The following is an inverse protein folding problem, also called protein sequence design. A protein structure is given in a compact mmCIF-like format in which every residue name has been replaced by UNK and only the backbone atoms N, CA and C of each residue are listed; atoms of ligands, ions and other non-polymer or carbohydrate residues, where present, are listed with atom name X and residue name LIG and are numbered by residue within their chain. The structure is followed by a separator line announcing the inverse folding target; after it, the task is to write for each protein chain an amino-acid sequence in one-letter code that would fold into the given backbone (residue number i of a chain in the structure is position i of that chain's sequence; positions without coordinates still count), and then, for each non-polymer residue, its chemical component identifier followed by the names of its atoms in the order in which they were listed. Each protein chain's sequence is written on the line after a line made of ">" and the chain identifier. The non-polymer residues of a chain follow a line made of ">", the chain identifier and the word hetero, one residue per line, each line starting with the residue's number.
data_IF_607596391367
#
_entry.id   IF_607596391367
#
_cell.length_a   1.000
_cell.length_b   1.000
_cell.length_c   1.000
_cell.angle_alpha   90.00
_cell.angle_beta   90.00
_cell.angle_gamma   90.00
#
_symmetry.space_group_name_H-M   'P 1'
#
loop_
_entity.id
_entity.type
_entity.pdbx_description
1 polymer ?
#
# COMPACT_ATOMS: atom_id res chain seq x y z
N UNK A 1 -4.45 10.74 -11.23
CA UNK A 1 -4.12 11.02 -9.80
C UNK A 1 -5.37 11.01 -9.07
N UNK A 2 -5.25 10.30 -7.51
CA UNK A 2 -6.68 10.57 -7.15
C UNK A 2 -6.26 11.80 -6.41
N UNK A 3 -7.32 12.34 -6.09
CA UNK A 3 -7.28 14.17 -4.90
C UNK A 3 -6.83 13.30 -3.53
N UNK A 4 -6.27 14.42 -2.92
CA UNK A 4 -6.13 14.11 -1.81
C UNK A 4 -7.01 12.99 -0.90
N UNK A 5 -8.11 13.96 -0.94
CA UNK A 5 -9.85 12.84 0.12
C UNK A 5 -9.56 11.35 -0.29
N UNK A 6 -9.62 11.52 -1.79
CA UNK A 6 -9.83 10.05 -2.74
C UNK A 6 -8.26 8.97 -1.88
N UNK A 7 -7.03 9.44 -1.76
CA UNK A 7 -5.82 8.92 -1.28
C UNK A 7 -6.09 8.44 0.15
N UNK A 8 -6.46 8.74 0.85
CA UNK A 8 -6.30 9.25 2.64
C UNK A 8 -8.17 8.08 2.28
N UNK A 9 -9.29 7.87 1.80
CA UNK A 9 -10.06 6.97 1.65
C UNK A 9 -9.63 5.77 1.14
N UNK A 10 -8.51 5.62 0.12
CA UNK A 10 -7.93 4.25 -0.02
C UNK A 10 -7.03 3.72 1.16
N UNK A 11 -6.51 4.54 1.71
CA UNK A 11 -5.38 4.25 2.54
C UNK A 11 -6.33 3.18 3.97
N UNK A 12 -7.55 4.19 4.39
CA UNK A 12 -8.34 3.18 5.06
C UNK A 12 -8.93 2.09 4.88
N UNK A 13 -9.38 2.42 3.22
CA UNK A 13 -9.97 0.96 3.01
C UNK A 13 -8.37 -0.25 3.26
N UNK A 14 -7.77 0.07 2.80
CA UNK A 14 -6.76 -0.54 2.31
C UNK A 14 -6.36 -0.91 4.50
N UNK A 15 -6.00 -0.60 5.05
CA UNK A 15 -5.80 -0.96 6.76
C UNK A 15 -7.12 -1.58 6.81
N UNK A 16 -8.53 -1.45 6.63
CA UNK A 16 -9.82 -2.20 6.84
C UNK A 16 -9.65 -3.54 6.69
N UNK A 17 -9.37 -3.56 4.69
CA UNK A 17 -9.14 -5.50 3.56
C UNK A 17 -8.02 -6.08 4.63
N UNK A 18 -6.80 -5.30 4.74
CA UNK A 18 -5.94 -5.76 5.66
C UNK A 18 -5.78 -6.42 6.69
N UNK A 19 -6.76 -5.42 7.38
CA UNK A 19 -7.33 -6.43 9.13
C UNK A 19 -8.05 -7.22 8.43
N UNK A 20 -9.00 -7.06 7.62
CA UNK A 20 -10.30 -8.10 7.36
C UNK A 20 -9.47 -9.02 6.95
N UNK A 21 -8.40 -9.38 5.88
CA UNK A 21 -7.97 -10.52 5.51
C UNK A 21 -6.82 -11.55 6.54
N UNK A 22 -5.87 -10.61 7.12
CA UNK A 22 -5.73 -11.09 8.35
C UNK A 22 -6.06 -12.20 9.49
N UNK A 23 -7.07 -11.50 9.73
CA UNK A 23 -8.36 -12.53 10.29
C UNK A 23 -9.30 -13.35 9.56
N UNK A 24 -9.19 -13.94 8.31
CA UNK A 24 -9.47 -14.94 7.11
C UNK A 24 -10.96 -13.99 6.78
N UNK A 25 -11.33 -13.01 6.67
CA UNK A 25 -12.49 -12.54 6.19
C UNK A 25 -12.23 -11.01 5.06
N UNK A 26 -10.98 -11.85 4.45
CA UNK A 26 -10.59 -10.77 3.35
C UNK A 26 -11.11 -10.87 1.55
N UNK A 27 -12.04 -11.88 1.79
CA UNK A 27 -12.44 -12.25 0.21
C UNK A 27 -13.48 -10.96 -0.10
N UNK A 28 -14.48 -10.49 0.80
CA UNK A 28 -15.12 -9.83 -0.55
C UNK A 28 -14.66 -8.45 -0.29
N UNK A 29 -14.89 -7.92 -1.57
CA UNK A 29 -14.53 -6.84 -2.27
C UNK A 29 -15.12 -5.87 -1.66
N UNK A 30 -16.19 -5.92 -0.52
CA UNK A 30 -16.81 -4.64 -0.11
C UNK A 30 -16.01 -4.21 1.35
N UNK A 31 -14.94 -5.05 1.72
CA UNK A 31 -13.92 -4.49 2.88
C UNK A 31 -13.07 -4.28 2.49
N UNK A 32 -12.78 -3.63 0.96
CA UNK A 32 -11.72 -3.28 0.52
C UNK A 32 -11.54 -2.01 -0.19
N UNK A 33 -13.18 -1.79 0.05
CA UNK A 33 -13.28 -0.24 -0.55
C UNK A 33 -14.33 0.54 0.58
N UNK A 34 -14.25 -0.02 1.94
CA UNK A 34 -15.84 0.29 2.95
C UNK A 34 -14.85 1.48 3.48
N UNK A 35 -13.71 2.19 3.25
CA UNK A 35 -12.91 2.76 3.98
C UNK A 35 -14.21 4.65 3.88
N UNK A 36 -14.47 4.63 5.00
CA UNK A 36 -15.30 6.27 5.61
C UNK A 36 -14.50 7.00 6.20
N UNK A 37 -14.62 8.32 5.75
CA UNK A 37 -13.71 9.37 6.13
C UNK A 37 -14.60 10.38 6.75
N UNK A 38 -16.01 10.27 7.16
CA UNK A 38 -16.91 11.01 7.74
C UNK A 38 -16.28 12.55 7.47
N UNK A 39 -16.75 13.31 8.59
CA UNK A 39 -16.40 15.01 8.43
C UNK A 39 -14.96 14.86 9.00
N UNK A 40 -14.33 14.11 9.39
CA UNK A 40 -12.87 14.43 9.46
C UNK A 40 -11.80 13.18 9.22
N UNK A 41 -11.47 13.90 7.84
CA UNK A 41 -10.89 12.37 7.43
C UNK A 41 -8.93 12.08 7.84
N UNK A 42 -8.46 13.47 8.72
CA UNK A 42 -7.55 13.45 9.30
C UNK A 42 -7.09 11.88 10.74
N UNK A 43 -8.30 12.78 11.39
CA UNK A 43 -9.09 11.36 12.19
C UNK A 43 -9.44 10.38 11.77
N UNK A 44 -10.01 9.90 11.14
CA UNK A 44 -10.63 9.25 10.47
C UNK A 44 -8.76 8.01 9.95
N UNK A 45 -7.99 8.30 9.31
CA UNK A 45 -6.98 8.02 9.39
C UNK A 45 -6.28 7.56 10.49
N UNK A 46 -5.59 9.14 11.64
CA UNK A 46 -4.85 8.82 12.69
C UNK A 46 -5.23 8.40 13.63
N UNK A 47 -6.92 8.58 14.24
CA UNK A 47 -7.20 8.65 15.56
C UNK A 47 -7.49 7.37 16.28
N UNK A 48 -8.35 6.37 15.38
CA UNK A 48 -9.47 4.87 16.37
C UNK A 48 -9.48 3.62 15.43
N UNK A 49 -9.89 3.59 14.49
CA UNK A 49 -9.84 2.20 13.70
C UNK A 49 -8.66 1.31 13.12
N UNK A 50 -8.76 2.09 11.73
CA UNK A 50 -7.97 1.57 10.44
C UNK A 50 -5.96 1.40 10.87
N UNK A 51 -5.35 1.98 11.10
CA UNK A 51 -3.83 2.03 11.55
C UNK A 51 -3.95 0.92 12.82
N UNK A 52 -4.69 1.27 14.27
CA UNK A 52 -4.55 0.45 15.10
C UNK A 52 -5.01 -1.26 15.05
N UNK A 53 -5.97 -0.85 14.00
CA UNK A 53 -7.03 -2.61 13.70
C UNK A 53 -5.78 -3.25 13.01
N UNK A 54 -5.46 -2.72 11.74
CA UNK A 54 -4.55 -3.57 10.81
C UNK A 54 -3.21 -3.92 12.04
N UNK A 55 -2.50 -2.97 12.43
CA UNK A 55 -1.08 -3.25 13.74
C UNK A 55 -1.82 -4.46 14.40
N UNK A 56 -3.12 -4.26 14.88
CA UNK A 56 -3.24 -5.31 15.71
C UNK A 56 -3.59 -7.01 15.65
N UNK A 57 -4.35 -6.68 14.03
CA UNK A 57 -4.24 -7.95 13.34
C UNK A 57 -2.93 -8.96 12.96
N UNK A 58 -2.23 -7.64 12.66
CA UNK A 58 -0.57 -8.03 12.48
C UNK A 58 0.31 -8.69 13.40
N UNK A 59 -0.45 -7.98 14.51
CA UNK A 59 0.38 -8.71 15.48
C UNK A 59 -0.16 -9.99 16.68
N UNK A 60 -1.20 -10.56 15.85
CA UNK A 60 -1.91 -11.91 16.14
C UNK A 60 -0.83 -13.10 15.75
N UNK A 61 -1.35 -14.06 16.81
CA UNK A 61 -0.57 -15.32 16.46
C UNK A 61 -0.31 -16.06 14.75
N UNK A 62 0.74 -16.59 14.62
CA UNK A 62 0.72 -17.00 13.36
C UNK A 62 -0.04 -17.08 12.25
N UNK A 63 0.11 -14.67 12.33
CA UNK A 63 -0.45 -13.99 10.66
C UNK A 63 0.41 -14.41 10.02
N UNK A 64 2.31 -14.37 10.58
CA UNK A 64 2.63 -14.74 8.84
C UNK A 64 2.34 -15.56 8.44
N UNK A 65 2.15 -16.64 8.42
CA UNK A 65 2.03 -17.94 7.89
C UNK A 65 0.86 -18.40 7.68
N UNK A 66 -0.68 -17.43 7.91
CA UNK A 66 -2.34 -17.16 7.55
C UNK A 66 -1.92 -16.97 5.81
N UNK A 67 -3.18 -17.24 5.12
CA UNK A 67 -3.48 -16.91 4.17
C UNK A 67 -4.41 -15.63 3.92
N UNK A 68 -3.70 -14.99 3.42
CA UNK A 68 -4.45 -13.49 3.52
C UNK A 68 -5.10 -13.83 1.89
N UNK A 69 -6.53 -13.42 1.60
CA UNK A 69 -7.10 -13.09 0.25
C UNK A 69 -6.73 -11.68 -0.27
N UNK A 70 -6.44 -11.33 -1.21
CA UNK A 70 -6.36 -10.15 -1.63
C UNK A 70 -6.75 -9.80 -2.83
N UNK A 71 -8.60 -9.87 -2.88
CA UNK A 71 -9.54 -9.80 -4.70
C UNK A 71 -8.54 -8.64 -5.56
N UNK A 72 -8.26 -7.76 -4.79
CA UNK A 72 -7.83 -6.27 -5.60
C UNK A 72 -6.43 -6.94 -6.93
N UNK A 73 -5.97 -7.48 -6.28
CA UNK A 73 -4.76 -8.40 -7.09
C UNK A 73 -5.55 -9.44 -8.08
N UNK A 74 -6.52 -10.34 -7.49
CA UNK A 74 -7.45 -11.22 -8.90
C UNK A 74 -7.99 -12.21 -7.76
N UNK A 75 -9.09 -13.00 -8.41
CA UNK A 75 -9.87 -13.80 -7.82
C UNK A 75 -9.58 -14.51 -7.55
N UNK A 76 -9.47 -15.36 -6.23
CA UNK A 76 -9.32 -16.17 -5.31
C UNK A 76 -7.67 -16.04 -4.90
N UNK A 77 -7.14 -14.83 -5.32
CA UNK A 77 -5.87 -14.89 -5.19
C UNK A 77 -5.29 -14.60 -3.39
N UNK A 78 -4.40 -15.78 -2.78
CA UNK A 78 -4.08 -15.37 -1.17
C UNK A 78 -2.79 -15.44 -1.30
N UNK A 79 -2.02 -15.00 -0.56
CA UNK A 79 -0.45 -15.36 -0.19
C UNK A 79 -0.30 -15.49 1.66
N UNK A 80 0.57 -15.99 2.09
CA UNK A 80 1.05 -15.90 3.58
C UNK A 80 1.30 -14.41 3.82
N UNK A 81 0.92 -14.30 5.21
CA UNK A 81 0.87 -13.21 5.66
C UNK A 81 2.51 -12.48 5.97
N UNK A 82 3.17 -13.19 5.79
CA UNK A 82 4.35 -12.28 5.62
C UNK A 82 4.73 -11.90 4.09
N UNK A 83 4.05 -12.31 3.16
CA UNK A 83 4.06 -11.22 1.92
C UNK A 83 3.14 -10.54 1.83
N UNK A 84 2.00 -10.97 2.35
CA UNK A 84 0.68 -9.90 2.53
C UNK A 84 1.06 -8.34 2.95
N UNK A 85 2.08 -8.74 4.71
CA UNK A 85 2.22 -7.45 5.29
C UNK A 85 3.37 -6.78 4.63
N UNK A 86 3.63 -7.25 3.62
CA UNK A 86 5.50 -6.92 2.94
C UNK A 86 4.00 -5.63 1.86
N UNK A 87 3.77 -6.27 1.13
CA UNK A 87 2.38 -5.83 0.13
C UNK A 87 1.98 -4.52 0.59
N UNK A 88 1.24 -4.47 1.96
CA UNK A 88 0.81 -3.38 2.78
C UNK A 88 2.07 -2.60 3.03
N UNK A 89 2.85 -2.68 3.38
CA UNK A 89 4.28 -2.07 3.98
C UNK A 89 4.50 -1.06 2.53
N UNK A 90 4.69 -1.58 1.23
CA UNK A 90 5.12 -1.33 -0.27
C UNK A 90 3.92 0.12 -0.68
N UNK A 91 2.59 -0.34 -0.30
CA UNK A 91 1.59 0.55 -0.50
C UNK A 91 1.62 1.75 0.21
N UNK A 92 1.51 1.63 1.24
CA UNK A 92 1.67 2.53 2.09
C UNK A 92 3.61 3.59 1.96
N UNK A 93 3.90 3.12 1.76
CA UNK A 93 5.55 3.88 1.52
C UNK A 93 5.62 4.77 0.51
N UNK A 94 4.58 3.83 -0.56
CA UNK A 94 4.62 4.43 -2.31
C UNK A 94 3.19 5.84 -1.90
N UNK A 95 2.17 5.63 -1.23
CA UNK A 95 1.02 6.36 -0.78
C UNK A 95 1.57 7.76 -0.41
N UNK A 96 2.27 7.32 0.91
CA UNK A 96 3.35 8.75 1.63
C UNK A 96 3.62 9.56 0.52
N UNK A 97 4.62 8.81 -0.32
CA UNK A 97 4.77 10.06 -1.67
C UNK A 97 3.93 10.30 -1.84
N UNK A 98 2.84 9.96 -2.61
CA UNK A 98 1.87 10.71 -3.05
C UNK A 98 1.10 11.60 -2.29
N UNK A 99 0.90 11.56 -1.13
CA UNK A 99 0.48 12.59 -0.42
C UNK A 99 1.65 13.96 0.00
N UNK A 100 2.63 13.74 0.07
CA UNK A 100 3.92 14.54 0.37
C UNK A 100 3.85 15.22 -0.89
N UNK A 101 4.03 14.50 -1.95
CA UNK A 101 3.76 15.46 -3.31
C UNK A 101 2.94 16.15 -3.05
N UNK A 102 1.34 15.66 -3.17
CA UNK A 102 0.42 16.93 -3.26
C UNK A 102 -0.20 17.95 -2.34
N UNK A 103 1.04 17.90 -0.95
CA UNK A 103 0.46 18.81 0.23
C UNK A 103 1.78 19.57 0.08
N UNK A 104 2.87 19.42 -0.81
CA UNK A 104 4.06 19.71 -0.94
C UNK A 104 5.44 19.80 0.27
N UNK A 105 4.96 18.84 0.93
CA UNK A 105 6.06 18.30 1.58
C UNK A 105 7.27 17.32 1.36
N UNK A 106 8.49 17.02 2.27
CA UNK A 106 9.55 16.27 1.21
C UNK A 106 8.73 14.33 2.30
N UNK A 107 9.50 14.01 1.02
CA UNK A 107 9.38 12.30 1.31
C UNK A 107 10.67 11.36 1.30
N UNK A 108 11.06 11.04 2.89
CA UNK A 108 12.02 10.89 3.21
C UNK A 108 12.13 10.00 4.22
N UNK A 109 11.64 8.52 3.43
CA UNK A 109 11.86 7.08 4.53
C UNK A 109 12.49 6.80 4.61
N UNK A 110 12.89 6.20 5.87
CA UNK A 110 13.97 5.36 6.75
C UNK A 110 14.26 4.48 5.18
N UNK A 111 15.78 4.25 5.78
CA UNK A 111 16.50 3.54 4.67
C UNK A 111 16.10 1.75 4.29
N UNK A 112 15.67 1.64 6.07
CA UNK A 112 15.59 0.03 6.17
C UNK A 112 14.21 0.04 5.16
N UNK A 113 12.77 0.89 5.11
CA UNK A 113 11.93 0.87 4.52
C UNK A 113 11.46 1.27 3.73
N UNK A 114 12.47 2.02 2.89
CA UNK A 114 13.08 2.21 1.20
C UNK A 114 13.27 0.66 0.92
N UNK A 115 14.53 -0.02 1.77
CA UNK A 115 14.62 -1.62 1.05
C UNK A 115 14.16 -2.51 1.43
N UNK A 116 12.72 -2.47 2.42
CA UNK A 116 11.83 -3.42 2.65
C UNK A 116 10.69 -3.44 1.50
N UNK A 117 10.25 -2.08 1.15
CA UNK A 117 9.51 -1.87 0.12
C UNK A 117 9.71 -2.01 -1.25
N UNK A 118 11.17 -2.04 -1.74
CA UNK A 118 11.91 -2.35 -2.58
C UNK A 118 11.81 -4.04 -3.06
N UNK A 119 12.49 -4.82 -1.50
CA UNK A 119 12.17 -5.73 -1.61
C UNK A 119 10.41 -6.57 -2.24
N UNK A 120 9.80 -5.68 -1.75
CA UNK A 120 8.37 -6.12 -1.73
C UNK A 120 7.74 -5.85 -3.15
N UNK A 121 8.73 -4.57 -3.96
CA UNK A 121 8.08 -4.24 -5.00
C UNK A 121 8.80 -4.97 -6.12
N UNK A 122 9.65 -5.85 -5.78
CA UNK A 122 10.61 -6.88 -6.48
C UNK A 122 9.77 -8.36 -6.72
N UNK A 123 8.70 -8.79 -5.47
CA UNK A 123 7.69 -10.13 -5.39
C UNK A 123 6.47 -9.57 -6.84
N UNK A 124 6.28 -7.94 -7.43
CA UNK A 124 5.18 -7.94 -8.03
C UNK A 124 5.66 -8.20 -9.55
N UNK A 125 4.67 -9.20 -10.02
CA UNK A 125 5.20 -9.66 -11.43
C UNK A 125 4.97 -8.60 -12.41
N UNK A 126 6.20 -8.84 -13.45
CA UNK A 126 5.53 -7.54 -14.73
C UNK A 126 4.84 -7.95 -15.42
N UNK A 127 4.36 -9.73 -15.55
CA UNK A 127 3.26 -9.81 -16.16
C UNK A 127 1.23 -9.07 -15.47
N UNK A 128 0.68 -8.42 -16.36
CA UNK A 128 -0.11 -7.65 -15.75
C UNK A 128 0.09 -6.38 -15.45
N UNK A 129 0.92 -5.71 -15.37
CA UNK A 129 1.31 -4.40 -14.67
C UNK A 129 0.47 -3.46 -15.87
N UNK A 130 0.00 -2.31 -15.38
CA UNK A 130 -0.97 -1.56 -16.09
C UNK A 130 -2.75 -2.06 -16.48
N UNK A 131 -3.11 -2.93 -15.86
CA UNK A 131 -4.39 -3.49 -15.76
C UNK A 131 -4.37 -3.83 -14.22
N UNK A 132 -5.12 -3.32 -13.52
CA UNK A 132 -5.42 -3.99 -11.82
C UNK A 132 -4.68 -2.93 -10.97
N UNK A 133 -4.02 -3.11 -10.02
CA UNK A 133 -3.29 -2.77 -8.87
C UNK A 133 -2.48 -2.26 -8.77
N UNK A 134 -1.46 -3.00 -10.02
CA UNK A 134 -0.11 -2.76 -10.22
C UNK A 134 0.32 -1.57 -11.57
N UNK A 135 0.91 -0.62 -10.93
CA UNK A 135 0.96 0.54 -12.46
C UNK A 135 2.08 -0.15 -13.26
N UNK A 136 2.38 0.75 -14.36
CA UNK A 136 4.04 -0.17 -15.45
C UNK A 136 4.56 1.23 -14.80
N UNK A 137 5.91 0.11 -14.75
CA UNK A 137 7.23 0.81 -14.58
C UNK A 137 7.37 1.74 -15.59
N UNK A 138 8.16 2.66 -14.82
CA UNK A 138 8.87 4.05 -15.53
C UNK A 138 10.26 3.64 -15.63
N UNK A 139 11.44 4.22 -16.44
CA UNK A 139 12.35 3.81 -16.68
C UNK A 139 13.09 5.29 -16.04
N UNK A 140 14.18 4.80 -14.89
CA UNK A 140 15.49 5.46 -14.67
C UNK A 140 16.47 4.90 -14.65
N UNK A 141 17.97 5.50 -14.13
CA UNK A 141 19.14 4.89 -14.40
C UNK A 141 19.28 4.34 -13.26
N UNK A 142 20.32 3.57 -13.61
CA UNK A 142 20.53 2.24 -12.81
C UNK A 142 21.07 2.80 -11.74
N UNK A 143 21.80 3.82 -11.57
CA UNK A 143 22.52 4.52 -10.25
C UNK A 143 21.65 5.25 -9.43
N UNK A 144 20.16 5.44 -9.85
CA UNK A 144 19.54 6.36 -9.18
C UNK A 144 19.15 5.48 -7.73
N UNK A 145 19.16 6.81 -6.76
CA UNK A 145 18.81 6.53 -5.44
C UNK A 145 17.58 5.34 -5.06
N UNK A 146 18.09 4.96 -4.26
CA UNK A 146 16.92 3.66 -3.95
C UNK A 146 15.94 4.21 -3.99
N UNK A 147 14.97 5.28 -3.56
CA UNK A 147 13.91 5.68 -3.36
C UNK A 147 12.95 6.33 -4.90
N UNK A 148 14.15 6.94 -5.30
CA UNK A 148 13.56 7.24 -6.93
C UNK A 148 13.54 5.69 -7.88
N UNK A 149 14.44 4.35 -7.71
CA UNK A 149 13.99 3.42 -7.92
C UNK A 149 12.86 2.63 -7.61
N UNK A 150 12.60 2.90 -6.62
CA UNK A 150 11.44 2.19 -5.90
C UNK A 150 10.22 3.17 -6.72
N UNK A 151 10.04 4.48 -6.80
CA UNK A 151 8.60 5.26 -7.43
C UNK A 151 8.65 4.49 -9.05
N UNK A 152 10.08 4.92 -9.45
CA UNK A 152 9.57 3.75 -10.92
C UNK A 152 9.43 2.66 -10.78
N UNK A 153 9.47 1.81 -9.85
CA UNK A 153 8.84 0.02 -10.11
C UNK A 153 7.84 0.59 -9.93
N UNK A 154 7.17 1.41 -9.28
CA UNK A 154 5.61 1.80 -8.97
C UNK A 154 4.79 2.38 -10.30
N UNK A 155 5.78 2.84 -11.27
CA UNK A 155 5.17 3.99 -12.20
C UNK A 155 5.23 5.22 -11.97
N UNK A 156 5.68 5.74 -10.90
CA UNK A 156 5.66 6.74 -10.03
C UNK A 156 6.70 7.79 -10.91
N UNK A 157 7.00 9.52 -11.51
CA UNK A 157 7.86 9.78 -11.74
C UNK A 157 8.12 10.78 -10.36
N UNK A 158 9.54 9.92 -10.11
CA UNK A 158 10.33 10.83 -8.67
C UNK A 158 10.85 12.34 -8.90
N UNK A 159 10.38 12.94 -10.05
CA UNK A 159 10.27 14.11 -10.31
C UNK A 159 9.20 14.77 -10.92
N UNK A 160 8.34 14.83 -10.62
CA UNK A 160 6.56 15.10 -10.59
C UNK A 160 6.94 16.73 -11.27
N UNK A 161 6.46 17.32 -12.62
CA UNK A 161 6.59 18.87 -12.84
C UNK A 161 4.99 18.79 -11.93
N UNK A 162 5.47 20.01 -11.51
CA UNK A 162 4.12 21.20 -10.91
C UNK A 162 3.33 21.77 -11.80
#
# INVERSE_FOLDING_TARGET
>A
MLILYGLVRHLVSQNEGFAASARGAGEPWAVWRGGDLGDDPARAYEASASVSEVTAAFAEDEVLERRFALPEVGEGFAVPGRKAIGFHLLDYVAHAWDVAVTIGAPWEPADELTTAALRAASLVPDEGRGAGAARRRIAVPDDAPPGERLLALLGRDPNPRT
#
